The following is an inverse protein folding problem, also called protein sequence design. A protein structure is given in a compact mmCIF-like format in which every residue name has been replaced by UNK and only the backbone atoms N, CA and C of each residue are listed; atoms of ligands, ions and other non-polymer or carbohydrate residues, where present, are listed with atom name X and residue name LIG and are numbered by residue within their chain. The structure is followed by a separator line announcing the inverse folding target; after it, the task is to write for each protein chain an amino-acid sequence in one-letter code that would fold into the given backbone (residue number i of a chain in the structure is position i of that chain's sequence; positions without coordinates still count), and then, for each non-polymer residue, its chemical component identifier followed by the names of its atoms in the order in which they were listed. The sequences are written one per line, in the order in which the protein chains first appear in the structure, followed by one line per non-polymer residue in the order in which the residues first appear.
data_IF_867021848467
#
_entry.id   IF_867021848467
#
_cell.length_a   1.000
_cell.length_b   1.000
_cell.length_c   1.000
_cell.angle_alpha   90.00
_cell.angle_beta   90.00
_cell.angle_gamma   90.00
#
_symmetry.space_group_name_H-M   'P 1'
#
loop_
_entity.id
_entity.type
_entity.pdbx_description
1 polymer ?
#
# COMPACT_ATOMS: atom_id res chain seq x y z
N UNK A 1 -57.85 7.95 27.53
CA UNK A 1 -57.35 8.10 29.50
C UNK A 1 -57.96 8.03 30.27
N UNK A 2 -57.78 7.88 31.25
CA UNK A 2 -59.36 7.98 32.32
C UNK A 2 -59.01 9.26 33.31
N UNK A 3 -59.72 9.43 33.88
CA UNK A 3 -60.06 11.41 34.24
C UNK A 3 -60.80 11.07 35.91
N UNK A 4 -59.64 11.25 37.13
CA UNK A 4 -60.07 11.42 38.78
C UNK A 4 -59.67 12.29 38.91
N UNK A 5 -60.52 12.84 40.88
CA UNK A 5 -60.21 14.07 40.73
C UNK A 5 -61.45 14.80 41.24
N UNK A 6 -61.15 15.69 42.69
CA UNK A 6 -62.16 16.05 43.48
C UNK A 6 -63.43 16.43 42.84
N UNK A 7 -63.23 16.97 41.90
CA UNK A 7 -64.18 18.07 41.30
C UNK A 7 -65.17 17.32 39.68
N UNK A 8 -64.44 16.20 39.14
CA UNK A 8 -64.81 15.52 38.18
C UNK A 8 -66.68 15.34 38.23
N UNK A 9 -67.15 14.97 39.56
CA UNK A 9 -68.27 15.27 39.87
C UNK A 9 -69.21 17.01 39.72
N UNK A 10 -68.35 17.84 39.70
CA UNK A 10 -69.27 19.02 39.63
C UNK A 10 -69.62 19.09 37.96
N UNK A 11 -68.78 18.73 37.10
CA UNK A 11 -69.64 18.56 35.96
C UNK A 11 -70.59 17.80 35.52
N UNK A 12 -71.75 18.36 34.98
CA UNK A 12 -72.94 18.02 34.28
C UNK A 12 -72.58 16.40 33.59
N UNK A 13 -71.91 16.94 32.85
CA UNK A 13 -71.66 15.68 31.95
C UNK A 13 -70.04 15.92 31.43
N UNK A 14 -68.98 15.21 32.01
CA UNK A 14 -67.86 14.75 31.27
C UNK A 14 -67.28 13.44 30.57
N UNK A 15 -67.24 14.10 29.27
CA UNK A 15 -66.96 12.47 28.73
C UNK A 15 -65.20 13.27 27.69
N UNK A 16 -64.59 11.97 27.93
CA UNK A 16 -63.58 12.15 27.36
C UNK A 16 -63.62 11.61 25.91
N UNK A 17 -62.46 12.82 25.39
CA UNK A 17 -62.12 12.47 23.50
C UNK A 17 -61.43 11.07 23.76
N UNK A 18 -62.25 10.19 23.05
CA UNK A 18 -61.83 8.96 22.46
C UNK A 18 -61.09 8.68 21.45
N UNK A 19 -60.69 9.44 20.33
CA UNK A 19 -59.90 9.98 19.78
C UNK A 19 -58.65 9.10 19.84
N UNK A 20 -58.18 8.56 18.92
CA UNK A 20 -56.60 8.17 19.15
C UNK A 20 -55.87 9.00 18.83
N UNK A 21 -54.79 9.64 19.80
CA UNK A 21 -53.48 10.33 19.53
C UNK A 21 -52.62 10.08 18.93
N UNK A 22 -51.77 10.24 17.78
CA UNK A 22 -50.53 9.19 18.14
C UNK A 22 -49.48 10.29 17.44
N UNK A 23 -47.87 10.21 17.47
CA UNK A 23 -46.80 11.09 17.51
C UNK A 23 -46.11 10.08 16.75
N UNK A 24 -45.88 10.50 15.43
CA UNK A 24 -45.13 9.98 14.24
C UNK A 24 -43.70 10.71 14.96
N UNK A 25 -42.55 9.53 14.95
CA UNK A 25 -41.04 10.23 15.12
C UNK A 25 -40.69 9.88 13.61
N UNK A 26 -40.01 10.87 12.56
CA UNK A 26 -39.54 10.94 11.56
C UNK A 26 -37.80 11.20 11.65
N UNK A 27 -36.90 10.67 11.26
CA UNK A 27 -35.93 10.75 11.02
C UNK A 27 -35.64 12.33 10.72
N UNK A 28 -34.13 12.78 10.91
CA UNK A 28 -33.44 13.92 10.42
C UNK A 28 -33.01 13.96 9.19
N UNK A 29 -32.94 14.05 8.09
CA UNK A 29 -32.62 14.20 6.76
C UNK A 29 -31.64 14.70 6.69
N UNK A 30 -30.56 14.65 6.50
CA UNK A 30 -29.11 15.81 6.10
C UNK A 30 -29.32 16.92 5.36
N UNK A 31 -29.93 17.82 5.45
CA UNK A 31 -30.59 18.57 5.00
C UNK A 31 -29.51 20.03 4.96
N UNK A 32 -29.09 21.04 4.37
CA UNK A 32 -28.52 21.77 5.00
C UNK A 32 -29.30 23.09 5.49
N UNK A 33 -28.83 22.70 6.79
CA UNK A 33 -29.13 23.79 8.20
C UNK A 33 -29.66 22.66 9.43
N UNK A 34 -29.62 21.65 8.97
CA UNK A 34 -29.90 20.49 10.44
C UNK A 34 -28.96 19.26 9.85
N UNK A 35 -28.06 18.93 10.31
CA UNK A 35 -26.89 18.03 9.83
C UNK A 35 -27.17 16.74 10.76
N UNK A 36 -27.33 16.08 9.71
CA UNK A 36 -28.13 14.52 10.98
C UNK A 36 -26.80 14.05 11.40
N UNK A 37 -27.24 12.54 11.91
CA UNK A 37 -25.60 12.40 12.90
C UNK A 37 -24.72 12.01 12.19
N UNK A 38 -23.05 12.81 12.82
CA UNK A 38 -22.46 12.29 11.70
C UNK A 38 -21.49 11.53 12.18
N UNK A 39 -21.38 10.65 11.50
CA UNK A 39 -20.69 8.98 11.36
C UNK A 39 -19.18 10.00 10.18
N UNK A 40 -18.29 9.80 10.82
CA UNK A 40 -17.02 10.32 10.11
C UNK A 40 -16.02 8.81 9.88
N UNK A 41 -15.56 8.89 9.04
CA UNK A 41 -14.70 7.60 8.54
C UNK A 41 -13.61 8.20 8.03
N UNK A 42 -12.10 7.83 8.76
CA UNK A 42 -11.33 8.30 8.81
C UNK A 42 -10.01 7.22 8.26
N UNK A 43 -8.51 7.04 8.07
CA UNK A 43 -7.84 5.83 8.01
C UNK A 43 -6.52 6.78 8.70
N UNK A 44 -5.79 6.24 9.14
CA UNK A 44 -4.47 6.61 9.54
C UNK A 44 -3.15 5.84 9.19
N UNK A 45 -2.14 6.02 8.98
CA UNK A 45 -0.70 5.49 8.69
C UNK A 45 -0.01 5.06 10.09
N UNK A 46 0.33 3.83 10.27
CA UNK A 46 0.57 3.65 12.20
C UNK A 46 2.02 4.09 11.66
N UNK A 47 2.54 4.04 10.94
CA UNK A 47 4.27 4.43 10.56
C UNK A 47 4.66 5.74 9.72
N UNK A 48 5.56 6.84 9.80
CA UNK A 48 5.52 7.25 9.13
C UNK A 48 6.48 7.02 7.60
N UNK A 49 7.22 5.54 7.79
CA UNK A 49 8.14 4.94 6.98
C UNK A 49 7.90 3.90 7.01
N UNK A 50 8.59 2.58 6.09
CA UNK A 50 8.53 1.34 6.13
C UNK A 50 10.21 1.50 5.34
N UNK A 51 10.76 -0.06 5.74
CA UNK A 51 11.79 -0.39 4.51
C UNK A 51 11.18 -1.16 3.33
N UNK A 52 11.83 -1.11 2.19
CA UNK A 52 11.29 -2.36 1.55
C UNK A 52 11.23 -3.45 2.24
N UNK A 53 10.32 -4.69 1.45
CA UNK A 53 9.79 -5.69 2.26
C UNK A 53 9.63 -5.89 3.37
N UNK A 54 9.08 -4.58 4.00
CA UNK A 54 8.49 -4.47 5.39
C UNK A 54 6.97 -4.09 5.08
N UNK A 55 6.22 -4.52 5.33
CA UNK A 55 4.87 -4.32 5.24
C UNK A 55 4.51 -2.75 6.00
N UNK A 56 3.60 -2.08 5.28
CA UNK A 56 3.06 -1.28 6.16
C UNK A 56 1.61 -1.31 6.86
N UNK A 57 1.21 -0.91 7.91
CA UNK A 57 0.14 -0.64 8.27
C UNK A 57 -0.69 0.86 8.43
N UNK A 58 -1.64 0.43 8.99
CA UNK A 58 -2.87 1.45 8.37
C UNK A 58 -4.22 1.15 9.06
N UNK A 59 -4.55 1.79 10.24
CA UNK A 59 -5.73 2.06 11.12
C UNK A 59 -6.88 2.46 10.59
N UNK A 60 -8.34 2.14 9.88
CA UNK A 60 -9.19 2.39 9.85
C UNK A 60 -10.17 2.92 11.02
N UNK A 61 -10.89 4.11 11.60
CA UNK A 61 -11.34 4.62 12.19
C UNK A 61 -12.93 5.10 11.64
N UNK A 62 -13.86 5.18 12.77
CA UNK A 62 -15.06 6.05 12.96
C UNK A 62 -15.36 6.18 14.25
N UNK A 63 -15.81 7.56 13.93
CA UNK A 63 -15.84 8.60 14.98
C UNK A 63 -16.99 8.42 16.14
N UNK A 64 -17.44 7.07 16.12
CA UNK A 64 -18.51 6.86 17.16
C UNK A 64 -18.42 4.93 17.36
N UNK A 65 -19.01 4.42 17.93
CA UNK A 65 -19.27 3.19 18.28
C UNK A 65 -20.86 2.97 17.40
N UNK A 66 -21.00 2.19 15.95
CA UNK A 66 -21.92 1.64 15.52
C UNK A 66 -22.93 0.05 15.94
N UNK A 67 -23.85 0.21 15.41
CA UNK A 67 -24.71 -0.85 15.94
C UNK A 67 -24.82 -2.45 15.58
N UNK A 68 -24.17 -2.00 14.34
CA UNK A 68 -23.58 -3.14 13.09
C UNK A 68 -21.88 -3.04 12.73
N UNK A 69 -21.24 -3.95 12.28
CA UNK A 69 -20.60 -3.91 11.24
C UNK A 69 -20.31 -3.14 10.55
N UNK A 70 -19.50 -2.55 9.99
CA UNK A 70 -19.15 -1.08 9.18
C UNK A 70 -17.89 -1.81 7.87
N UNK A 71 -18.51 -2.02 6.90
CA UNK A 71 -17.53 -2.29 5.62
C UNK A 71 -17.29 -1.34 5.13
N UNK A 72 -15.59 -0.76 5.18
CA UNK A 72 -15.07 -0.07 4.54
C UNK A 72 -14.23 -0.24 3.27
N UNK A 73 -14.67 0.15 2.32
CA UNK A 73 -13.65 -0.22 0.91
C UNK A 73 -12.35 0.85 0.98
N UNK A 74 -11.03 -0.07 1.10
CA UNK A 74 -10.17 1.33 0.58
C UNK A 74 -9.84 1.56 -0.84
N UNK A 75 -9.13 2.66 -1.20
CA UNK A 75 -8.51 2.40 -2.42
C UNK A 75 -7.68 1.48 -3.02
N UNK A 76 -7.72 0.90 -2.94
CA UNK A 76 -6.85 -0.22 -3.37
C UNK A 76 -7.93 -2.02 -3.28
N UNK A 77 -9.34 -1.56 -3.27
CA UNK A 77 -10.02 -2.54 -3.33
C UNK A 77 -10.34 -3.52 -2.16
N UNK A 78 -8.83 -3.00 -1.51
CA UNK A 78 -9.53 -3.89 -0.25
C UNK A 78 -10.46 -3.86 0.80
N UNK A 79 -11.08 -4.47 1.98
CA UNK A 79 -11.99 -4.39 2.62
C UNK A 79 -11.61 -4.63 4.10
N UNK A 80 -12.14 -3.67 4.67
CA UNK A 80 -11.81 -3.17 6.13
C UNK A 80 -12.84 -3.44 7.08
N UNK A 81 -13.75 -4.50 7.88
CA UNK A 81 -14.70 -4.10 8.47
C UNK A 81 -14.44 -3.83 10.11
N UNK A 82 -15.10 -2.66 10.44
CA UNK A 82 -14.85 -2.17 12.00
C UNK A 82 -16.14 -3.13 12.75
N UNK A 83 -16.10 -3.73 13.95
CA UNK A 83 -16.90 -4.60 14.17
C UNK A 83 -17.85 -4.00 14.85
N UNK A 84 -19.09 -4.08 15.28
CA UNK A 84 -20.31 -3.30 15.58
C UNK A 84 -19.99 -3.22 17.83
N UNK A 85 -19.87 -2.28 17.79
CA UNK A 85 -19.54 -1.33 19.21
C UNK A 85 -17.89 -1.03 19.20
N UNK A 86 -17.49 -1.63 18.29
CA UNK A 86 -16.03 -0.79 17.87
C UNK A 86 -15.56 0.69 17.32
N UNK A 87 -14.77 1.48 17.29
CA UNK A 87 -14.27 2.55 16.05
C UNK A 87 -13.23 2.09 15.78
N UNK A 88 -12.16 1.14 15.81
CA UNK A 88 -11.61 0.83 14.89
C UNK A 88 -11.08 -0.24 14.42
N UNK A 89 -10.42 -0.61 13.53
CA UNK A 89 -10.20 -1.65 13.12
C UNK A 89 -8.47 -1.56 11.73
N UNK A 90 -7.17 -2.46 12.26
CA UNK A 90 -5.94 -2.50 11.54
C UNK A 90 -6.13 -3.43 10.37
N UNK A 91 -5.49 -2.78 8.99
CA UNK A 91 -5.26 -3.11 7.73
C UNK A 91 -3.82 -3.24 7.78
N UNK A 92 -3.01 -4.27 6.91
CA UNK A 92 -1.75 -4.75 6.36
C UNK A 92 -2.06 -4.56 5.06
N UNK A 93 -0.69 -3.67 4.48
CA UNK A 93 -0.82 -3.75 3.24
C UNK A 93 0.25 -4.81 3.09
N UNK A 94 0.22 -5.10 1.57
CA UNK A 94 1.75 -5.69 0.83
C UNK A 94 2.61 -5.05 1.05
N UNK A 95 3.84 -5.68 1.21
CA UNK A 95 5.06 -4.70 1.44
C UNK A 95 5.37 -4.67 -0.37
N UNK A 96 5.67 -3.37 -0.65
CA UNK A 96 7.32 -3.10 -1.97
C UNK A 96 7.96 -4.47 -1.75
N UNK A 97 7.89 -4.75 -3.48
CA UNK A 97 9.26 -5.80 -3.16
C UNK A 97 10.83 -5.00 -2.99
N UNK A 98 11.93 -5.93 -2.47
CA UNK A 98 13.27 -5.69 -2.96
C UNK A 98 14.12 -5.76 -4.15
N UNK A 99 14.87 -5.07 -4.81
CA UNK A 99 15.53 -5.29 -5.35
C UNK A 99 16.64 -4.01 -5.80
N UNK A 100 17.60 -4.19 -6.54
CA UNK A 100 19.14 -3.99 -6.25
C UNK A 100 19.30 -2.22 -6.73
N UNK A 101 17.83 -2.18 -7.04
CA UNK A 101 17.57 -0.66 -7.52
C UNK A 101 17.67 0.49 -6.74
N UNK A 102 17.37 2.08 -7.14
CA UNK A 102 17.35 3.05 -5.84
C UNK A 102 15.87 3.46 -6.33
N UNK A 103 15.17 2.99 -6.11
CA UNK A 103 13.71 3.14 -6.27
C UNK A 103 12.59 3.58 -5.00
N UNK A 104 13.11 4.30 -4.00
CA UNK A 104 12.43 4.78 -3.10
C UNK A 104 11.02 5.40 -3.51
N UNK A 105 9.74 5.23 -2.63
CA UNK A 105 8.64 5.24 -2.93
C UNK A 105 7.75 5.61 -1.82
N UNK A 106 6.20 5.33 -2.23
CA UNK A 106 5.29 6.23 -1.41
C UNK A 106 4.15 5.09 -1.51
N UNK A 107 3.90 4.63 -0.63
CA UNK A 107 1.97 4.32 -0.41
C UNK A 107 0.93 4.99 -0.06
N UNK A 108 -0.23 4.86 -1.09
CA UNK A 108 -1.46 6.81 -0.57
C UNK A 108 -2.40 5.76 -0.23
N UNK A 109 -2.96 4.87 0.77
CA UNK A 109 -4.42 4.69 1.25
C UNK A 109 -5.50 5.67 1.28
N UNK A 110 -6.72 5.44 0.69
CA UNK A 110 -7.75 6.54 0.91
C UNK A 110 -8.72 5.50 0.80
N UNK A 111 -9.87 6.49 1.65
CA UNK A 111 -11.33 5.54 1.78
C UNK A 111 -12.03 5.86 0.43
N UNK A 112 -12.57 4.48 0.23
CA UNK A 112 -13.67 4.69 -1.58
C UNK A 112 -14.88 4.53 -0.78
N UNK A 113 -15.25 3.98 0.38
CA UNK A 113 -16.80 3.75 0.76
C UNK A 113 -16.34 2.97 2.17
N UNK A 114 -17.37 3.43 2.80
CA UNK A 114 -17.95 2.64 4.00
C UNK A 114 -20.17 2.82 3.72
N UNK A 115 -20.13 1.32 4.43
CA UNK A 115 -21.19 0.73 4.23
C UNK A 115 -21.64 -0.09 5.53
N UNK A 116 -22.75 0.07 5.99
CA UNK A 116 -23.26 -0.68 7.01
C UNK A 116 -23.52 -1.89 6.59
N UNK A 117 -22.79 -3.29 7.58
CA UNK A 117 -23.21 -4.75 7.30
C UNK A 117 -24.66 -4.68 6.47
N UNK A 118 -25.58 -4.34 7.14
CA UNK A 118 -26.95 -4.62 6.99
C UNK A 118 -27.82 -3.68 5.49
N UNK A 119 -26.78 -3.09 5.22
CA UNK A 119 -27.16 -1.63 3.91
C UNK A 119 -28.01 -0.95 4.32
N UNK A 120 -28.25 -0.49 5.84
CA UNK A 120 -28.57 0.68 6.28
C UNK A 120 -27.84 2.00 5.96
N UNK A 121 -28.48 2.96 5.74
CA UNK A 121 -27.73 4.48 5.15
C UNK A 121 -28.00 5.03 6.78
N UNK A 122 -26.76 5.92 6.48
CA UNK A 122 -26.12 6.95 7.17
C UNK A 122 -27.12 8.47 6.99
N UNK A 123 -27.34 9.22 7.52
CA UNK A 123 -28.00 10.33 8.35
C UNK A 123 -26.82 11.11 7.40
N UNK A 124 -25.71 11.28 8.13
CA UNK A 124 -24.56 12.21 7.28
C UNK A 124 -23.36 11.35 7.54
N UNK A 125 -22.38 10.53 5.96
CA UNK A 125 -21.63 10.12 6.16
C UNK A 125 -20.28 11.42 5.71
N UNK A 126 -19.75 10.98 6.25
CA UNK A 126 -18.54 12.13 5.82
C UNK A 126 -16.97 10.90 5.81
N UNK A 127 -16.62 11.13 4.55
CA UNK A 127 -15.10 10.11 4.23
C UNK A 127 -13.85 10.86 4.46
N UNK A 128 -13.31 10.36 5.30
CA UNK A 128 -11.88 11.47 5.66
C UNK A 128 -10.38 11.41 4.69
N UNK A 129 -9.48 11.91 4.45
CA UNK A 129 -8.57 11.77 3.47
C UNK A 129 -7.38 10.65 3.44
N UNK A 130 -6.62 10.39 2.36
CA UNK A 130 -6.00 9.66 2.28
C UNK A 130 -4.90 9.25 3.63
N UNK A 131 -4.24 8.60 3.50
CA UNK A 131 -3.32 8.06 4.67
C UNK A 131 -1.88 8.04 3.48
N UNK A 132 -0.81 8.46 4.30
CA UNK A 132 0.41 7.94 3.28
C UNK A 132 1.52 7.36 4.02
N UNK A 133 2.48 6.22 3.55
CA UNK A 133 3.61 6.28 4.43
C UNK A 133 4.70 5.86 3.19
N UNK A 134 5.85 6.38 3.59
CA UNK A 134 7.01 6.21 2.71
C UNK A 134 7.69 5.44 2.62
N UNK A 135 8.19 4.94 1.39
CA UNK A 135 8.94 3.46 1.33
C UNK A 135 10.15 4.16 1.16
N UNK A 136 11.30 3.82 2.14
CA UNK A 136 12.82 3.80 2.17
C UNK A 136 13.24 2.69 1.31
N UNK A 137 13.91 2.63 0.40
CA UNK A 137 15.11 1.94 -0.62
C UNK A 137 16.01 1.05 0.67
N UNK A 138 16.04 -0.11 0.38
CA UNK A 138 17.44 -1.21 0.72
C UNK A 138 18.50 -0.64 0.16
N UNK A 139 19.75 -1.62 0.60
CA UNK A 139 20.48 -1.61 -0.25
C UNK A 139 21.29 -2.80 -0.25
N UNK A 140 21.31 -3.06 -1.55
CA UNK A 140 21.47 -4.39 -2.06
C UNK A 140 23.04 -4.44 -3.10
N UNK A 141 23.30 -4.83 -2.67
CA UNK A 141 24.99 -4.88 -3.20
C UNK A 141 24.94 -6.25 -4.88
N UNK A 142 25.54 -4.93 -5.88
CA UNK A 142 25.69 -5.80 -6.91
C UNK A 142 27.46 -6.32 -7.34
N UNK A 143 27.95 -7.43 -7.61
CA UNK A 143 29.09 -7.41 -7.73
C UNK A 143 29.57 -7.42 -9.18
N UNK A 144 30.37 -7.04 -9.54
CA UNK A 144 30.81 -7.16 -11.11
C UNK A 144 32.02 -8.02 -11.35
N UNK A 145 32.33 -9.46 -11.86
CA UNK A 145 33.23 -10.54 -11.32
C UNK A 145 33.82 -10.43 -12.79
N UNK A 146 35.36 -10.20 -12.93
CA UNK A 146 35.80 -10.20 -14.12
C UNK A 146 36.64 -11.60 -14.27
N UNK A 147 36.63 -12.39 -14.94
CA UNK A 147 37.18 -13.57 -15.60
C UNK A 147 37.74 -13.47 -16.73
N UNK A 148 38.86 -14.25 -17.13
CA UNK A 148 39.12 -14.63 -18.21
C UNK A 148 39.40 -16.14 -18.56
N UNK A 149 39.95 -16.39 -19.89
CA UNK A 149 40.19 -17.64 -20.24
C UNK A 149 41.64 -18.02 -19.57
N UNK A 150 41.71 -19.28 -18.66
CA UNK A 150 42.69 -19.30 -18.01
C UNK A 150 44.26 -19.37 -18.92
N UNK A 151 44.09 -20.36 -19.62
CA UNK A 151 45.29 -20.51 -20.70
C UNK A 151 44.58 -20.40 -22.13
N UNK A 152 45.86 -19.97 -22.70
CA UNK A 152 45.65 -19.75 -24.40
C UNK A 152 47.11 -20.25 -24.90
N UNK A 153 47.11 -20.91 -26.05
CA UNK A 153 48.43 -21.07 -27.08
C UNK A 153 48.47 -19.43 -27.89
N UNK A 154 49.84 -19.36 -28.55
CA UNK A 154 50.08 -18.17 -28.92
C UNK A 154 49.74 -17.72 -30.17
N UNK A 155 49.09 -16.75 -29.92
CA UNK A 155 48.41 -16.15 -31.45
C UNK A 155 46.51 -16.91 -30.78
N UNK A 156 46.24 -17.40 -29.99
CA UNK A 156 44.95 -17.50 -29.50
C UNK A 156 44.12 -16.48 -29.25
N UNK A 157 42.55 -16.62 -28.52
CA UNK A 157 42.02 -15.68 -28.00
C UNK A 157 41.93 -15.87 -26.76
N UNK A 158 41.92 -14.70 -25.97
CA UNK A 158 41.94 -15.06 -24.32
C UNK A 158 40.40 -13.93 -24.62
N UNK A 159 39.54 -14.82 -23.83
CA UNK A 159 38.02 -14.07 -23.59
C UNK A 159 37.76 -13.53 -22.02
N UNK A 160 37.66 -12.55 -22.58
CA UNK A 160 37.35 -11.63 -20.64
C UNK A 160 35.76 -11.83 -20.21
N UNK A 161 35.08 -11.45 -19.56
CA UNK A 161 33.78 -11.72 -19.10
C UNK A 161 33.89 -11.54 -17.72
N UNK A 162 32.64 -10.06 -18.21
CA UNK A 162 32.18 -9.75 -16.98
C UNK A 162 30.82 -10.65 -16.36
N UNK A 163 30.61 -11.00 -15.57
CA UNK A 163 29.25 -11.46 -14.59
C UNK A 163 29.34 -10.21 -13.47
N UNK A 164 27.32 -9.79 -13.53
CA UNK A 164 26.65 -9.26 -12.55
C UNK A 164 26.25 -10.09 -11.60
N UNK A 165 26.24 -10.53 -9.91
CA UNK A 165 25.75 -11.20 -8.97
C UNK A 165 25.57 -10.44 -8.21
N UNK A 166 24.09 -10.62 -7.41
CA UNK A 166 23.55 -9.93 -6.04
C UNK A 166 23.79 -11.14 -5.00
N UNK A 167 23.99 -11.08 -3.92
CA UNK A 167 23.76 -12.20 -3.23
C UNK A 167 23.11 -12.70 -2.72
N UNK A 168 21.71 -12.58 -2.73
CA UNK A 168 20.22 -12.83 -2.46
C UNK A 168 19.88 -13.43 -4.05
N UNK A 169 20.44 -13.29 -4.75
CA UNK A 169 19.61 -13.76 -6.55
C UNK A 169 18.76 -12.49 -6.71
N UNK A 170 18.81 -11.27 -5.98
CA UNK A 170 17.76 -10.43 -6.68
C UNK A 170 17.32 -10.13 -8.24
N UNK A 171 17.12 -9.53 -9.19
CA UNK A 171 16.67 -9.50 -10.27
C UNK A 171 17.49 -8.25 -10.87
N UNK A 172 18.63 -7.83 -11.92
CA UNK A 172 19.77 -7.34 -12.43
C UNK A 172 18.95 -7.56 -13.85
N UNK A 173 17.73 -6.34 -14.19
CA UNK A 173 17.50 -6.29 -15.44
C UNK A 173 16.29 -5.38 -15.69
N UNK A 174 17.28 -4.40 -15.12
CA UNK A 174 16.21 -2.52 -14.91
C UNK A 174 17.94 -2.05 -14.80
N UNK A 175 18.63 -2.01 -16.18
CA UNK A 175 19.95 -0.92 -16.44
C UNK A 175 20.09 -1.02 -17.48
N UNK A 176 20.51 -0.19 -17.96
CA UNK A 176 20.86 0.54 -19.69
C UNK A 176 22.15 -0.39 -19.78
N UNK A 177 23.38 -0.15 -20.79
CA UNK A 177 24.39 -1.08 -21.02
C UNK A 177 25.00 -0.62 -20.34
N UNK A 178 25.99 -1.54 -19.32
CA UNK A 178 27.16 -1.05 -19.23
C UNK A 178 29.02 -1.32 -19.47
N UNK A 179 29.28 -0.44 -19.49
CA UNK A 179 30.80 -0.44 -20.29
C UNK A 179 31.72 -0.92 -19.16
N UNK A 180 32.56 -1.99 -19.10
CA UNK A 180 34.14 -1.91 -18.60
C UNK A 180 34.80 -2.05 -19.21
N UNK A 181 36.26 -1.09 -18.97
CA UNK A 181 37.29 -0.61 -19.59
C UNK A 181 38.35 -1.52 -19.03
N UNK A 182 39.20 -2.16 -19.58
CA UNK A 182 40.19 -3.10 -18.45
C UNK A 182 41.37 -2.11 -18.39
N UNK A 183 42.25 -2.44 -17.60
CA UNK A 183 43.52 -1.39 -17.19
C UNK A 183 44.52 -1.80 -18.48
N UNK A 184 44.37 -1.89 -19.50
CA UNK A 184 44.91 -1.89 -20.58
C UNK A 184 44.44 -1.03 -21.43
N UNK A 185 43.26 -0.03 -21.23
CA UNK A 185 42.87 1.00 -21.62
C UNK A 185 42.07 0.60 -23.38
N UNK A 186 42.03 -0.31 -23.22
CA UNK A 186 41.81 -0.45 -25.25
C UNK A 186 40.52 -1.73 -24.72
N UNK A 187 40.56 -2.68 -24.29
CA UNK A 187 39.59 -4.03 -24.16
C UNK A 187 38.55 -3.28 -23.53
N UNK A 188 37.33 -3.42 -24.32
CA UNK A 188 35.51 -2.65 -23.27
C UNK A 188 34.95 -3.90 -23.75
N UNK A 189 34.64 -3.76 -22.49
CA UNK A 189 33.80 -5.68 -22.31
C UNK A 189 32.30 -4.55 -22.22
N UNK A 190 31.40 -4.69 -23.17
CA UNK A 190 29.78 -4.49 -22.60
C UNK A 190 29.13 -5.65 -22.17
N UNK A 191 28.18 -5.26 -20.82
CA UNK A 191 27.11 -6.03 -20.56
C UNK A 191 25.70 -5.59 -20.85
N UNK A 192 25.24 -6.31 -21.48
CA UNK A 192 24.11 -5.30 -22.47
C UNK A 192 22.89 -4.76 -21.60
N UNK A 193 22.19 -4.00 -21.90
CA UNK A 193 20.85 -3.62 -21.07
C UNK A 193 20.14 -4.74 -20.95
N UNK A 194 19.41 -4.80 -19.39
CA UNK A 194 19.08 -5.78 -18.49
C UNK A 194 19.90 -7.11 -18.28
N UNK A 195 20.92 -7.03 -19.56
CA UNK A 195 21.92 -8.19 -18.91
C UNK A 195 22.94 -9.17 -17.64
N UNK A 196 23.31 -9.84 -17.43
CA UNK A 196 23.91 -9.89 -16.51
C UNK A 196 25.76 -10.66 -16.79
N UNK A 197 25.90 -10.70 -17.91
CA UNK A 197 27.08 -10.89 -18.44
C UNK A 197 27.33 -10.11 -20.11
N UNK A 198 28.37 -9.80 -19.88
CA UNK A 198 29.33 -9.30 -21.34
C UNK A 198 30.56 -9.86 -21.15
N UNK A 199 30.99 -9.96 -22.74
CA UNK A 199 32.45 -10.26 -22.82
C UNK A 199 33.27 -9.72 -24.40
N UNK A 200 34.33 -9.84 -23.84
CA UNK A 200 35.28 -9.22 -25.13
C UNK A 200 36.73 -10.55 -25.21
N UNK A 201 37.33 -10.18 -26.64
CA UNK A 201 37.80 -11.25 -26.98
C UNK A 201 39.55 -10.48 -27.40
N UNK A 202 40.96 -11.15 -27.04
CA UNK A 202 41.75 -10.31 -27.07
C UNK A 202 42.94 -11.41 -27.80
N UNK A 203 43.47 -11.13 -28.69
CA UNK A 203 44.18 -12.36 -29.53
C UNK A 203 46.05 -12.38 -28.32
N UNK A 204 46.13 -13.27 -28.34
CA UNK A 204 47.48 -13.20 -27.64
C UNK A 204 48.78 -12.96 -28.36
N UNK A 205 49.62 -12.34 -28.22
CA UNK A 205 50.82 -12.06 -28.92
C UNK A 205 51.51 -13.23 -29.19
N UNK A 206 52.02 -13.39 -30.37
CA UNK A 206 52.64 -14.34 -31.17
C UNK A 206 53.82 -14.19 -31.73
N UNK A 207 54.60 -15.09 -31.59
CA UNK A 207 56.16 -15.17 -32.07
C UNK A 207 56.97 -16.29 -32.18
N UNK A 208 58.23 -16.09 -32.54
CA UNK A 208 58.78 -17.83 -33.78
C UNK A 208 59.63 -18.56 -32.63
N UNK A 209 59.83 -17.72 -31.15
CA UNK A 209 60.49 -18.38 -30.19
C UNK A 209 59.30 -19.14 -28.88
N UNK A 210 60.29 -20.43 -28.42
CA UNK A 210 59.79 -21.56 -27.90
C UNK A 210 59.76 -21.11 -25.95
N UNK A 211 58.65 -20.63 -24.89
CA UNK A 211 58.69 -20.37 -24.06
C UNK A 211 58.96 -19.36 -23.62
N UNK A 212 58.69 -18.44 -22.29
CA UNK A 212 59.33 -17.27 -21.61
C UNK A 212 60.98 -17.28 -21.53
#
# INVERSE_FOLDING_TARGET
ATVEGADVGKFEQLTLDKTPVSTSVTDEPGTPGNEGDLVKVTITADQTSVAENVKPTFTVHVNQPLAHDLVVTLSNNAQVTIKAGETSAPYTHAAQGDDVYNDAGQISLGITSAVDATGATFENLELGGAASVQVTDTTDEVVAKLTATPSVTEGGEITYTITLTNKDGLPINNHSALTFTLSDGKTVITVPANGTVGTATVTAPDNVYVGT
#
